data_IF_146446833977
#
_entry.id   IF_146446833977
#
_cell.length_a   1.000
_cell.length_b   1.000
_cell.length_c   1.000
_cell.angle_alpha   90.00
_cell.angle_beta   90.00
_cell.angle_gamma   90.00
#
_symmetry.space_group_name_H-M   'P 1'
#
loop_
_entity.id
_entity.type
_entity.pdbx_description
1 polymer ?
#
# COMPACT_ATOMS: atom_id res chain seq x y z
N UNK A 1 15.01 -6.00 1.59
CA UNK A 1 14.97 -4.44 2.48
C UNK A 1 13.32 -4.89 2.12
N UNK A 2 12.63 -4.50 3.15
CA UNK A 2 11.25 -4.80 3.44
C UNK A 2 10.54 -2.95 3.45
N UNK A 3 9.88 -2.74 2.69
CA UNK A 3 8.86 -1.45 2.40
C UNK A 3 8.88 -0.79 3.97
N UNK A 4 9.29 0.42 3.72
CA UNK A 4 9.02 1.19 5.20
C UNK A 4 7.81 1.84 5.69
N UNK A 5 7.09 1.59 6.79
CA UNK A 5 5.84 1.79 7.56
C UNK A 5 6.08 2.88 7.83
N UNK A 6 5.10 4.09 7.15
CA UNK A 6 5.01 5.02 7.69
C UNK A 6 3.90 5.63 9.03
N UNK A 7 4.60 6.64 9.22
CA UNK A 7 3.95 6.96 11.09
C UNK A 7 3.09 8.23 10.70
N UNK A 8 3.03 8.43 9.48
CA UNK A 8 2.26 10.01 8.68
C UNK A 8 0.53 9.44 9.10
N UNK A 9 0.19 10.73 9.23
CA UNK A 9 -1.45 10.30 9.60
C UNK A 9 -2.18 10.26 7.96
N UNK A 10 -3.31 9.71 7.83
CA UNK A 10 -4.10 9.12 6.87
C UNK A 10 -4.14 10.47 5.42
N UNK A 11 -4.41 11.99 6.38
CA UNK A 11 -4.57 12.79 5.31
C UNK A 11 -3.37 13.51 4.96
N UNK A 12 -2.06 13.79 5.91
CA UNK A 12 -0.56 14.07 5.12
C UNK A 12 -0.10 12.94 4.44
N UNK A 13 -0.49 11.36 4.71
CA UNK A 13 -0.54 10.86 3.52
C UNK A 13 -0.60 10.59 2.34
N UNK A 14 -2.02 10.97 2.08
CA UNK A 14 -2.70 11.40 0.88
C UNK A 14 -2.29 12.36 0.30
N UNK A 15 -1.82 13.52 0.85
CA UNK A 15 -0.90 14.93 0.38
C UNK A 15 0.20 14.35 0.18
N UNK A 16 1.14 13.74 0.72
CA UNK A 16 2.32 13.49 0.24
C UNK A 16 2.42 12.58 -1.18
N UNK A 17 1.25 11.14 -0.87
CA UNK A 17 1.39 10.86 -2.23
C UNK A 17 0.84 11.04 -3.42
N UNK A 18 0.20 12.62 -3.40
CA UNK A 18 -0.11 13.63 -4.50
C UNK A 18 0.89 13.84 -4.68
N UNK A 19 1.59 14.77 -3.48
CA UNK A 19 2.58 15.52 -3.78
C UNK A 19 3.80 14.64 -4.99
N UNK A 20 4.35 13.97 -4.44
CA UNK A 20 5.42 13.06 -4.92
C UNK A 20 4.62 12.45 -6.28
N UNK A 21 3.53 12.00 -6.54
CA UNK A 21 2.95 11.50 -7.87
C UNK A 21 3.00 13.14 -8.91
N UNK A 22 2.64 14.23 -8.48
CA UNK A 22 3.05 15.12 -9.40
C UNK A 22 4.34 15.54 -9.96
N UNK A 23 5.24 15.51 -9.02
CA UNK A 23 6.79 15.63 -8.89
C UNK A 23 7.45 15.01 -9.43
N UNK A 24 7.07 13.37 -9.73
CA UNK A 24 7.77 12.73 -10.11
C UNK A 24 6.76 11.93 -11.78
N UNK A 25 7.72 12.12 -12.32
CA UNK A 25 7.18 10.82 -14.02
C UNK A 25 6.98 9.55 -13.61
N UNK A 26 7.42 9.13 -12.68
CA UNK A 26 6.81 7.78 -12.23
C UNK A 26 5.98 7.70 -11.20
N UNK A 27 4.74 6.42 -11.32
CA UNK A 27 4.27 6.34 -10.26
C UNK A 27 4.51 5.96 -8.69
N UNK A 28 3.86 6.61 -7.79
CA UNK A 28 4.12 6.44 -6.20
C UNK A 28 3.13 5.29 -5.35
N UNK A 29 3.05 4.37 -4.66
CA UNK A 29 2.22 3.15 -3.86
C UNK A 29 2.47 3.09 -2.94
N UNK A 30 1.04 2.62 -2.32
CA UNK A 30 0.81 2.63 -0.80
C UNK A 30 0.86 1.16 -1.04
N UNK A 31 1.24 0.41 -0.37
CA UNK A 31 0.98 -0.66 0.50
C UNK A 31 -0.04 -0.66 1.65
N UNK A 32 -1.24 -1.41 1.56
CA UNK A 32 -1.90 -0.94 2.91
C UNK A 32 -2.17 -2.70 3.27
N UNK A 33 -1.89 -2.86 4.43
CA UNK A 33 -1.86 -4.01 5.34
C UNK A 33 -2.75 -4.06 6.45
N UNK A 34 -3.34 -5.07 6.71
CA UNK A 34 -3.50 -5.10 8.34
C UNK A 34 -2.19 -5.29 9.81
N UNK A 35 -2.83 -4.31 10.57
CA UNK A 35 -1.72 -5.03 11.33
C UNK A 35 -1.41 -5.83 12.09
N UNK A 36 0.11 -6.09 12.52
CA UNK A 36 0.37 -7.32 13.29
C UNK A 36 -0.15 -7.28 14.44
N UNK A 37 -0.13 -8.38 14.90
CA UNK A 37 -0.55 -8.82 16.43
C UNK A 37 0.63 -10.06 16.45
N UNK A 38 1.19 -9.96 17.65
CA UNK A 38 2.38 -10.78 17.93
C UNK A 38 4.13 -11.34 16.47
N UNK A 39 3.84 -9.61 16.20
CA UNK A 39 4.64 -9.87 15.01
C UNK A 39 4.19 -10.42 13.37
N UNK A 40 2.84 -10.58 13.48
CA UNK A 40 2.55 -11.06 12.80
C UNK A 40 0.84 -10.90 11.98
N UNK A 41 0.84 -10.25 10.68
CA UNK A 41 -0.68 -9.79 10.21
C UNK A 41 -1.87 -10.83 10.50
N UNK A 42 -2.57 -10.68 11.27
CA UNK A 42 -3.94 -10.98 11.71
C UNK A 42 -4.58 -11.90 9.90
N UNK A 43 -4.42 -10.94 9.00
CA UNK A 43 -5.40 -10.94 7.61
C UNK A 43 -4.51 -12.31 7.12
N UNK A 44 -5.39 -12.98 6.32
CA UNK A 44 -4.79 -14.17 5.82
C UNK A 44 -3.91 -13.55 4.54
N UNK A 45 -4.74 -13.11 3.58
CA UNK A 45 -4.10 -12.41 2.49
C UNK A 45 -2.83 -11.60 2.71
N UNK A 46 -3.18 -11.01 3.41
CA UNK A 46 -1.44 -10.11 3.75
C UNK A 46 -0.79 -10.77 4.00
N UNK A 47 -0.36 -11.77 4.40
CA UNK A 47 0.34 -12.84 5.19
C UNK A 47 1.22 -13.39 3.59
N UNK A 48 0.24 -14.04 2.58
CA UNK A 48 0.28 -14.24 1.36
C UNK A 48 0.98 -13.20 0.36
N UNK A 49 0.30 -12.19 0.81
CA UNK A 49 1.10 -11.04 -0.49
C UNK A 49 2.38 -10.57 0.16
N UNK A 50 2.66 -10.53 1.75
CA UNK A 50 3.77 -9.89 1.70
C UNK A 50 5.46 -10.50 1.19
N UNK A 51 5.62 -12.10 0.95
CA UNK A 51 6.63 -12.27 -0.35
C UNK A 51 6.71 -11.87 -1.64
N UNK A 52 5.19 -11.35 -1.62
CA UNK A 52 5.23 -10.99 -3.70
C UNK A 52 5.32 -9.23 -3.47
N UNK A 53 5.01 -8.71 -2.27
CA UNK A 53 5.22 -7.34 -2.24
C UNK A 53 6.60 -7.00 -2.27
N UNK A 54 7.29 -7.91 -1.18
CA UNK A 54 8.90 -7.56 -0.75
C UNK A 54 9.26 -8.03 -2.03
N UNK A 55 9.26 -8.52 -2.69
CA UNK A 55 10.08 -9.11 -4.20
C UNK A 55 9.47 -8.31 -4.67
N UNK A 56 8.45 -7.37 -5.20
CA UNK A 56 8.37 -6.53 -6.25
C UNK A 56 9.02 -5.07 -5.92
N UNK A 57 8.73 -4.72 -4.80
CA UNK A 57 8.96 -3.02 -4.26
C UNK A 57 11.10 -3.13 -3.36
N UNK A 58 11.32 -4.60 -3.49
CA UNK A 58 12.63 -4.27 -2.89
C UNK A 58 13.30 -4.34 -3.85
N UNK A 59 14.40 -3.23 -3.58
CA UNK A 59 15.62 -3.25 -4.14
C UNK A 59 15.29 -2.62 -5.83
N UNK A 60 14.64 -1.86 -6.01
CA UNK A 60 15.05 -1.11 -7.75
C UNK A 60 16.40 -0.09 -7.25
N UNK A 61 17.03 -0.75 -8.33
CA UNK A 61 18.81 0.28 -8.53
C UNK A 61 18.16 1.75 -8.70
N UNK A 62 18.58 2.97 -8.00
CA UNK A 62 18.96 3.72 -8.02
C UNK A 62 17.51 4.42 -8.00
N UNK A 63 16.91 4.06 -7.05
CA UNK A 63 15.66 4.81 -6.19
C UNK A 63 15.41 4.46 -4.62
N UNK A 64 15.68 5.57 -3.84
CA UNK A 64 15.52 4.97 -2.48
C UNK A 64 13.94 4.52 -2.21
N UNK A 65 13.91 3.64 -1.11
CA UNK A 65 12.32 2.62 -1.15
C UNK A 65 11.16 3.38 -0.69
N UNK A 66 11.83 5.22 -0.31
CA UNK A 66 11.19 6.06 0.39
C UNK A 66 10.86 6.96 -0.80
N UNK A 67 11.05 6.90 -1.84
CA UNK A 67 10.88 8.27 -3.14
C UNK A 67 9.45 7.72 -4.03
N UNK A 68 9.28 6.06 -4.15
CA UNK A 68 8.04 5.44 -4.30
C UNK A 68 7.66 4.13 -4.35
N UNK A 69 7.27 3.81 -2.88
CA UNK A 69 6.53 2.88 -2.27
C UNK A 69 6.51 3.57 -0.60
N UNK A 70 5.07 2.98 0.14
CA UNK A 70 4.86 3.18 1.52
C UNK A 70 4.50 2.07 2.26
N UNK A 71 4.22 1.67 3.17
CA UNK A 71 3.79 0.68 3.88
C UNK A 71 2.64 1.50 4.65
N UNK A 72 1.48 1.25 4.87
CA UNK A 72 0.56 1.32 5.89
C UNK A 72 -0.04 0.22 6.72
N UNK A 73 -0.33 0.15 8.01
CA UNK A 73 -1.45 -0.50 8.86
C UNK A 73 -2.80 0.39 8.96
N UNK A 74 -3.38 -0.57 8.23
CA UNK A 74 -5.25 -0.26 8.24
C UNK A 74 -5.87 -0.24 9.60
N UNK A 75 -4.96 -0.39 10.73
CA UNK A 75 -5.48 -1.01 12.24
C UNK A 75 -5.68 -2.78 12.19
N UNK A 76 -6.05 -3.03 13.49
CA UNK A 76 -6.41 -4.31 14.26
C UNK A 76 -7.88 -4.68 13.42
N UNK A 77 -7.96 -5.98 13.66
CA UNK A 77 -9.29 -6.56 12.74
C UNK A 77 -10.58 -6.00 13.43
N UNK A 78 -11.16 -5.22 14.31
CA UNK A 78 -11.92 -4.92 15.04
C UNK A 78 -12.15 -2.87 14.34
N UNK A 79 -10.93 -2.33 13.83
CA UNK A 79 -10.96 -1.07 13.84
C UNK A 79 -10.74 -1.54 11.90
N UNK A 80 -10.46 -2.03 11.37
CA UNK A 80 -9.91 -2.09 9.90
C UNK A 80 -11.76 -2.18 9.21
N UNK A 81 -12.83 -3.47 10.60
CA UNK A 81 -14.15 -3.29 10.19
C UNK A 81 -15.38 -2.34 10.29
N UNK A 82 -14.90 -0.94 11.28
CA UNK A 82 -15.66 -0.16 11.53
C UNK A 82 -15.20 0.55 9.54
N UNK A 83 -16.96 1.48 9.46
CA UNK A 83 -17.05 2.32 8.79
C UNK A 83 -16.47 3.94 8.38
N UNK A 84 -16.19 4.08 9.43
CA UNK A 84 -15.39 5.32 9.57
C UNK A 84 -14.02 4.93 10.22
N UNK A 85 -13.63 4.04 9.32
CA UNK A 85 -11.60 4.05 9.40
C UNK A 85 -11.32 4.58 8.34
N UNK A 86 -9.91 5.19 8.93
CA UNK A 86 -10.13 6.07 7.73
C UNK A 86 -9.56 5.95 6.46
N UNK A 87 -8.82 4.48 6.16
CA UNK A 87 -8.28 3.99 4.87
C UNK A 87 -9.78 3.44 4.28
N UNK A 88 -10.88 2.80 4.76
CA UNK A 88 -12.35 3.16 4.07
C UNK A 88 -12.48 4.01 3.46
N UNK A 89 -12.38 5.06 3.94
CA UNK A 89 -13.16 6.64 3.31
C UNK A 89 -11.84 7.18 2.04
N UNK A 90 -12.73 8.13 1.54
CA UNK A 90 -11.99 9.20 0.50
C UNK A 90 -10.64 9.81 1.38
N UNK A 91 -9.51 9.59 0.38
CA UNK A 91 -9.14 9.37 -0.72
C UNK A 91 -8.80 8.12 -1.23
N UNK A 92 -8.65 6.76 0.26
CA UNK A 92 -8.21 5.93 -0.41
C UNK A 92 -8.92 4.68 -0.75
N UNK A 93 -10.04 4.80 -0.40
CA UNK A 93 -11.65 3.99 -0.64
C UNK A 93 -10.88 2.32 -0.33
N UNK A 94 -10.53 2.09 0.17
CA UNK A 94 -9.62 0.74 0.47
C UNK A 94 -10.74 -0.13 0.88
N UNK A 95 -11.34 -1.40 -0.19
CA UNK A 95 -12.66 -2.09 -0.03
C UNK A 95 -12.37 -3.12 0.79
N UNK A 96 -11.23 -3.68 0.70
CA UNK A 96 -10.62 -5.06 1.09
C UNK A 96 -8.81 -5.11 1.53
N UNK A 97 -8.57 -5.96 2.12
CA UNK A 97 -6.78 -6.37 2.52
C UNK A 97 -6.29 -7.61 2.59
N UNK A 98 -5.11 -7.42 1.34
CA UNK A 98 -4.37 -6.02 1.44
C UNK A 98 -4.72 -5.37 0.14
N UNK A 99 -4.19 -4.26 0.10
CA UNK A 99 -4.66 -3.70 -1.10
C UNK A 99 -3.10 -2.66 -1.46
N UNK A 100 -2.55 -2.54 -2.57
CA UNK A 100 -2.05 -1.87 -3.55
C UNK A 100 -2.73 -0.74 -4.18
N UNK A 101 -2.34 0.63 -3.78
CA UNK A 101 -2.51 2.09 -4.11
C UNK A 101 -1.87 2.41 -5.10
N UNK A 102 -2.12 2.55 -6.61
CA UNK A 102 -0.97 3.44 -7.13
C UNK A 102 -1.61 4.64 -7.93
N UNK A 103 -0.73 6.01 -7.47
CA UNK A 103 -0.85 7.30 -7.42
C UNK A 103 0.05 7.76 -8.42
N UNK A 104 -0.72 8.49 -9.62
CA UNK A 104 0.04 9.26 -10.73
C UNK A 104 -0.66 10.29 -11.06
N UNK A 105 -0.27 11.34 -10.87
CA UNK A 105 -0.42 12.72 -10.39
C UNK A 105 -1.86 12.92 -9.88
N UNK A 106 -3.26 13.14 -10.92
CA UNK A 106 -4.42 12.98 -9.64
C UNK A 106 -4.91 11.35 -10.05
N UNK A 107 -4.17 10.75 -10.36
CA UNK A 107 -5.59 9.53 -10.78
C UNK A 107 -4.62 8.38 -9.54
N UNK A 108 -5.77 7.85 -8.91
CA UNK A 108 -5.59 6.94 -8.11
C UNK A 108 -6.52 5.37 -8.54
N UNK A 109 -5.41 4.09 -8.70
CA UNK A 109 -5.80 3.13 -8.98
C UNK A 109 -4.86 1.83 -7.76
N UNK A 110 -6.04 0.83 -7.99
CA UNK A 110 -6.02 -0.26 -6.65
C UNK A 110 -5.57 -1.80 -7.69
N UNK A 111 -4.75 -2.18 -7.01
CA UNK A 111 -4.83 -3.74 -6.63
C UNK A 111 -5.33 -4.53 -5.66
N UNK A 112 -5.83 -5.09 -5.30
CA UNK A 112 -6.83 -5.85 -4.11
C UNK A 112 -6.75 -7.24 -3.94
N UNK A 113 -6.66 -7.54 -2.59
CA UNK A 113 -6.65 -9.03 -2.12
C UNK A 113 -5.49 -9.60 -2.91
N UNK A 114 -6.46 -10.97 -3.65
CA UNK A 114 -5.93 -11.99 -4.65
C UNK A 114 -5.07 -11.39 -5.85
N UNK A 115 -5.48 -10.24 -5.97
CA UNK A 115 -4.82 -9.41 -7.12
C UNK A 115 -3.39 -9.51 -6.98
N UNK A 116 -3.04 -8.69 -5.30
CA UNK A 116 -2.35 -8.50 -4.95
C UNK A 116 -0.64 -9.93 -5.12
N UNK A 117 -1.33 -10.96 -4.80
CA UNK A 117 -0.71 -11.78 -4.78
C UNK A 117 -0.53 -12.91 -5.91
N UNK A 118 -1.24 -12.64 -7.31
CA UNK A 118 -1.12 -12.67 -8.33
C UNK A 118 0.41 -12.11 -9.14
N UNK A 119 1.24 -12.70 -9.05
CA UNK A 119 2.33 -12.17 -9.95
C UNK A 119 2.28 -11.10 -11.03
N UNK A 120 1.41 -12.40 -12.14
CA UNK A 120 1.34 -11.59 -13.14
C UNK A 120 0.50 -10.09 -12.86
N UNK A 121 -0.64 -9.89 -12.58
CA UNK A 121 -1.28 -8.93 -12.32
C UNK A 121 -0.22 -8.13 -11.37
N UNK A 122 0.20 -8.32 -10.24
CA UNK A 122 1.65 -7.51 -9.72
C UNK A 122 2.46 -7.17 -10.56
N UNK A 123 2.80 -7.63 -11.04
CA UNK A 123 3.86 -6.99 -12.35
C UNK A 123 3.31 -6.26 -13.47
N UNK A 124 2.18 -6.06 -13.86
CA UNK A 124 1.30 -5.21 -14.64
C UNK A 124 0.81 -4.03 -14.24
N UNK A 125 0.73 -4.34 -12.66
CA UNK A 125 0.11 -3.18 -12.05
C UNK A 125 1.23 -2.08 -11.61
N UNK A 126 2.73 -2.53 -11.05
CA UNK A 126 4.02 -1.96 -10.36
C UNK A 126 5.05 -2.06 -11.74
N UNK A 127 4.91 -0.73 -12.36
CA UNK A 127 5.96 -0.77 -13.21
C UNK A 127 6.67 -0.03 -12.49
#
# INVERSE_FOLDING_TARGET
>A
MSPQITTQSPSELATTLKTQARLSSTPVYLVVYASLVDGRSWCGDCREAEKFVDAKFGAREGREEEDWVRVVFAGDRDEWRKADNPYRQAPFNVVALPTIIKVTGEKWEQLVEGDVYDQAKLDAFVV
#
